data_IF_839827924528
#
_entry.id   IF_839827924528
#
_cell.length_a   1.000
_cell.length_b   1.000
_cell.length_c   1.000
_cell.angle_alpha   90.00
_cell.angle_beta   90.00
_cell.angle_gamma   90.00
#
_symmetry.space_group_name_H-M   'P 1'
#
loop_
_entity.id
_entity.type
_entity.pdbx_description
1 polymer ?
#
# COMPACT_ATOMS: atom_id res chain seq x y z
N UNK A 1 -19.44 10.76 -22.33
CA UNK A 1 -18.52 11.17 -22.67
C UNK A 1 -17.23 11.30 -21.78
N UNK A 2 -17.24 12.17 -21.17
CA UNK A 2 -16.20 12.50 -20.57
C UNK A 2 -16.67 12.81 -19.30
N UNK A 3 -17.78 12.14 -18.98
CA UNK A 3 -17.84 12.30 -17.16
C UNK A 3 -17.78 11.05 -17.09
N UNK A 4 -18.00 9.72 -17.32
CA UNK A 4 -17.79 8.43 -16.79
C UNK A 4 -16.43 8.40 -17.00
N UNK A 5 -15.31 9.07 -17.44
CA UNK A 5 -14.16 9.19 -16.76
C UNK A 5 -13.69 9.81 -15.17
N UNK A 6 -14.81 10.75 -15.25
CA UNK A 6 -14.41 11.19 -13.56
C UNK A 6 -14.41 10.11 -12.64
N UNK A 7 -15.64 9.58 -12.70
CA UNK A 7 -16.01 8.09 -11.91
C UNK A 7 -14.60 7.54 -12.02
N UNK A 8 -14.28 7.23 -12.47
CA UNK A 8 -13.06 5.68 -13.08
C UNK A 8 -11.72 6.98 -11.78
N UNK A 9 -11.54 7.82 -12.34
CA UNK A 9 -10.32 8.54 -11.85
C UNK A 9 -10.66 8.81 -10.27
N UNK A 10 -11.96 9.03 -9.89
CA UNK A 10 -12.31 8.79 -8.23
C UNK A 10 -11.95 7.56 -7.75
N UNK A 11 -12.38 6.30 -8.12
CA UNK A 11 -11.61 5.40 -7.57
C UNK A 11 -10.37 5.25 -7.94
N UNK A 12 -9.74 5.31 -8.66
CA UNK A 12 -8.22 5.20 -8.99
C UNK A 12 -7.78 5.91 -7.83
N UNK A 13 -8.49 7.22 -7.10
CA UNK A 13 -7.46 8.20 -6.09
C UNK A 13 -7.59 7.68 -4.93
N UNK A 14 -7.90 6.58 -4.70
CA UNK A 14 -8.06 5.73 -3.04
C UNK A 14 -6.58 5.41 -3.41
N UNK A 15 -6.17 4.26 -4.32
CA UNK A 15 -5.21 3.80 -3.80
C UNK A 15 -3.51 4.83 -4.54
N UNK A 16 -2.44 4.32 -4.66
CA UNK A 16 -1.22 5.14 -5.12
C UNK A 16 -0.23 4.41 -5.92
N UNK A 17 0.57 5.27 -6.50
CA UNK A 17 1.35 4.87 -7.54
C UNK A 17 2.76 5.65 -7.41
N UNK A 18 3.69 5.33 -6.91
CA UNK A 18 5.28 6.26 -6.63
C UNK A 18 6.72 5.56 -7.15
N UNK A 19 7.22 5.72 -7.22
CA UNK A 19 8.48 5.86 -8.17
C UNK A 19 9.46 6.70 -7.68
N UNK A 20 10.15 5.70 -6.53
CA UNK A 20 11.51 6.30 -6.02
C UNK A 20 13.17 5.22 -6.24
N UNK A 21 14.02 6.09 -6.84
CA UNK A 21 14.93 5.34 -7.42
C UNK A 21 15.19 3.66 -8.33
N UNK A 22 13.98 3.92 -9.07
CA UNK A 22 13.52 3.36 -10.23
C UNK A 22 13.04 1.92 -9.36
N UNK A 23 12.06 1.96 -8.12
CA UNK A 23 11.52 0.91 -7.99
C UNK A 23 10.07 1.95 -7.66
N UNK A 24 9.00 1.24 -8.24
CA UNK A 24 7.86 1.25 -8.54
C UNK A 24 7.05 0.90 -7.54
N UNK A 25 5.68 1.51 -6.90
CA UNK A 25 5.28 0.87 -6.08
C UNK A 25 3.98 1.94 -6.37
N UNK A 26 2.89 0.26 -6.43
CA UNK A 26 1.41 0.48 -6.55
C UNK A 26 0.71 0.01 -5.81
N UNK A 27 -0.42 0.42 -5.07
CA UNK A 27 -0.97 -0.02 -4.28
C UNK A 27 -2.64 0.44 -4.46
N UNK A 28 -3.80 -0.78 -3.87
CA UNK A 28 -4.72 -1.11 -4.44
C UNK A 28 -5.80 -1.24 -3.59
N UNK A 29 -5.99 -0.29 -2.70
CA UNK A 29 -6.56 -1.15 -1.51
C UNK A 29 -8.52 -1.08 -1.48
N UNK A 30 -8.91 -1.96 -0.94
CA UNK A 30 -10.04 -2.54 -0.99
C UNK A 30 -10.96 -2.80 0.47
N UNK A 31 -12.32 -2.18 0.88
CA UNK A 31 -13.36 -2.50 1.82
C UNK A 31 -13.72 -3.81 1.48
N UNK A 32 -13.97 -4.86 2.95
CA UNK A 32 -14.33 -5.76 2.89
C UNK A 32 -14.75 -5.80 3.97
N UNK A 33 -16.86 -5.53 3.02
CA UNK A 33 -18.23 -5.69 3.76
C UNK A 33 -17.81 -7.23 5.16
N UNK A 34 -17.92 -8.12 4.04
CA UNK A 34 -18.14 -9.45 4.84
C UNK A 34 -16.91 -10.07 6.10
N UNK A 35 -16.13 -8.98 6.39
CA UNK A 35 -15.28 -9.11 7.21
C UNK A 35 -15.45 -7.47 8.42
N UNK A 36 -16.15 -7.21 7.85
CA UNK A 36 -16.82 -5.89 8.38
C UNK A 36 -17.52 -5.53 9.58
N UNK A 37 -17.60 -5.14 10.36
CA UNK A 37 -18.83 -4.77 11.49
C UNK A 37 -19.03 -3.69 12.12
N UNK A 38 -19.54 -2.69 11.11
CA UNK A 38 -19.62 -1.02 10.90
C UNK A 38 -20.72 -1.14 12.87
N UNK A 39 -21.09 -1.82 13.55
CA UNK A 39 -22.41 -1.61 14.02
C UNK A 39 -21.22 -1.42 15.66
N UNK A 40 -20.02 -2.22 15.21
CA UNK A 40 -18.99 -1.97 16.70
C UNK A 40 -17.32 -1.36 15.80
N UNK A 41 -17.79 -0.77 15.52
CA UNK A 41 -16.88 0.30 14.62
C UNK A 41 -15.47 -0.84 14.19
N UNK A 42 -15.51 -1.55 13.49
CA UNK A 42 -14.55 -2.71 12.83
C UNK A 42 -15.04 -2.42 11.35
N UNK A 43 -13.55 -1.79 10.81
CA UNK A 43 -13.52 -1.57 9.02
C UNK A 43 -12.91 -2.62 8.67
N UNK A 44 -12.78 -3.52 8.06
CA UNK A 44 -11.67 -4.05 7.11
C UNK A 44 -11.47 -3.97 6.05
N UNK A 45 -10.36 -3.83 5.62
CA UNK A 45 -9.93 -3.66 4.27
C UNK A 45 -8.52 -4.71 3.85
N UNK A 46 -8.32 -5.18 2.77
CA UNK A 46 -7.21 -5.77 1.55
C UNK A 46 -6.78 -4.55 1.45
N UNK A 47 -5.17 -4.73 1.02
CA UNK A 47 -4.88 -3.84 -0.09
C UNK A 47 -3.69 -4.79 -0.83
N UNK A 48 -3.48 -4.44 -2.29
CA UNK A 48 -3.06 -5.33 -3.02
C UNK A 48 -1.68 -4.48 -3.40
N UNK A 49 -0.65 -5.02 -3.11
CA UNK A 49 0.81 -3.98 -3.38
C UNK A 49 1.12 -4.82 -4.69
N UNK A 50 1.89 -3.85 -5.58
CA UNK A 50 2.57 -4.21 -6.60
C UNK A 50 4.26 -3.53 -6.72
N UNK A 51 5.17 -4.24 -6.41
CA UNK A 51 6.49 -3.70 -6.34
C UNK A 51 7.61 -4.30 -7.37
N UNK A 52 7.88 -2.83 -8.25
CA UNK A 52 8.42 -2.97 -9.89
C UNK A 52 9.45 -2.90 -9.97
N UNK A 53 10.94 -3.49 -10.23
CA UNK A 53 12.42 -3.16 -10.27
C UNK A 53 12.46 -2.30 -11.99
N UNK A 54 12.31 -1.37 -12.44
CA UNK A 54 12.44 -0.60 -13.51
C UNK A 54 13.82 0.01 -13.50
N UNK A 55 14.78 -0.50 -12.91
CA UNK A 55 16.37 -0.12 -12.85
C UNK A 55 17.11 -1.57 -13.50
N UNK A 56 18.05 -1.37 -13.53
CA UNK A 56 19.29 -2.19 -14.35
C UNK A 56 20.05 -3.02 -13.61
N UNK A 57 19.75 -2.52 -12.15
CA UNK A 57 20.48 -3.59 -11.29
C UNK A 57 19.12 -4.39 -10.05
N UNK A 58 19.79 -5.52 -9.87
CA UNK A 58 18.66 -6.22 -9.03
C UNK A 58 18.80 -5.46 -7.69
N UNK A 59 17.23 -5.48 -7.19
CA UNK A 59 17.16 -4.80 -5.37
C UNK A 59 16.42 -5.74 -4.81
N UNK A 60 16.87 -6.09 -3.49
CA UNK A 60 15.94 -6.66 -2.71
C UNK A 60 15.51 -5.91 -1.64
N UNK A 61 14.14 -6.37 -1.41
CA UNK A 61 13.34 -5.67 -0.30
C UNK A 61 13.81 -6.54 1.30
N UNK A 62 13.72 -5.66 2.29
CA UNK A 62 14.13 -6.34 3.53
C UNK A 62 13.42 -6.01 4.46
N UNK A 63 13.02 -4.71 4.51
CA UNK A 63 11.91 -4.16 5.52
C UNK A 63 10.27 -3.49 5.04
N UNK A 64 9.32 -3.50 5.95
CA UNK A 64 8.58 -2.66 5.47
C UNK A 64 8.00 -2.11 6.90
N UNK A 65 8.14 -0.62 6.57
CA UNK A 65 7.32 0.42 7.82
C UNK A 65 6.02 0.89 7.04
N UNK A 66 4.94 1.10 7.84
CA UNK A 66 4.01 1.56 7.95
C UNK A 66 3.46 2.32 8.66
N UNK A 67 2.41 3.56 8.67
CA UNK A 67 2.20 4.67 9.27
C UNK A 67 0.56 4.50 8.75
N UNK A 68 -0.06 4.17 9.84
CA UNK A 68 -1.59 4.25 9.87
C UNK A 68 -2.14 5.25 10.57
N UNK A 69 -3.17 6.04 10.02
CA UNK A 69 -4.00 6.97 10.21
C UNK A 69 -5.19 6.75 10.27
N UNK A 70 -6.35 6.67 11.32
CA UNK A 70 -7.64 6.77 11.45
C UNK A 70 -8.53 8.09 11.01
N UNK A 71 -9.58 7.75 10.72
CA UNK A 71 -10.21 9.20 11.10
C UNK A 71 -10.31 10.32 12.14
N UNK A 72 -9.97 9.81 13.03
CA UNK A 72 -9.65 10.71 14.14
C UNK A 72 -8.33 11.60 13.92
N UNK A 73 -7.38 10.66 14.04
CA UNK A 73 -5.94 11.25 13.76
C UNK A 73 -5.11 10.31 14.41
N UNK A 74 -5.89 9.14 15.07
CA UNK A 74 -5.13 7.80 15.84
C UNK A 74 -3.91 7.61 14.51
N UNK A 75 -2.57 7.15 15.32
CA UNK A 75 -1.78 6.45 14.73
C UNK A 75 -1.25 5.62 15.31
N UNK A 76 -0.45 4.46 14.24
CA UNK A 76 -0.17 3.51 14.39
C UNK A 76 0.78 3.10 13.64
N UNK A 77 2.19 2.82 14.19
CA UNK A 77 3.40 2.79 13.63
C UNK A 77 3.54 1.15 13.39
N UNK A 78 3.71 0.09 12.21
CA UNK A 78 4.13 -0.93 11.83
C UNK A 78 5.48 -1.55 11.17
N UNK A 79 6.37 -1.78 11.59
CA UNK A 79 7.76 -1.99 11.51
C UNK A 79 7.72 -3.04 11.44
N UNK A 80 8.20 -4.09 10.28
CA UNK A 80 8.68 -5.50 10.01
C UNK A 80 9.37 -6.09 9.23
N UNK A 81 10.46 -7.64 9.42
CA UNK A 81 11.02 -7.72 8.15
C UNK A 81 10.03 -8.65 7.26
N UNK A 82 10.89 -8.02 5.54
CA UNK A 82 9.81 -8.46 4.89
C UNK A 82 8.57 -7.88 4.60
N UNK A 83 8.25 -8.62 3.61
CA UNK A 83 6.28 -8.39 2.98
C UNK A 83 5.75 -10.27 3.20
N UNK A 84 4.47 -10.50 4.22
CA UNK A 84 3.93 -11.74 3.90
C UNK A 84 5.11 -12.68 4.16
N UNK A 85 6.29 -12.84 4.68
CA UNK A 85 7.04 -13.86 5.41
C UNK A 85 8.27 -14.33 3.80
N UNK A 86 8.34 -13.10 2.60
CA UNK A 86 9.26 -12.69 1.69
C UNK A 86 10.20 -11.57 1.70
N UNK A 87 11.61 -12.02 1.75
CA UNK A 87 12.29 -10.43 1.21
C UNK A 87 12.84 -10.85 0.12
N UNK A 88 12.11 -10.63 -0.75
CA UNK A 88 12.03 -10.73 -2.46
C UNK A 88 13.22 -9.82 -3.06
N UNK A 89 13.74 -10.69 -3.89
CA UNK A 89 15.12 -9.92 -4.87
C UNK A 89 14.15 -10.27 -5.86
N UNK A 90 14.25 -8.35 -6.48
CA UNK A 90 13.73 -8.26 -8.07
C UNK A 90 14.94 -7.96 -9.33
N UNK A 91 14.84 -8.60 -9.93
CA UNK A 91 16.05 -8.76 -10.96
C UNK A 91 15.53 -7.16 -11.76
N UNK A 92 16.00 -6.89 -13.22
CA UNK A 92 16.10 -5.67 -13.48
C UNK A 92 14.42 -6.37 -14.51
N UNK A 93 13.14 -5.63 -14.45
CA UNK A 93 11.91 -5.64 -14.69
C UNK A 93 10.77 -6.27 -14.10
N UNK A 94 11.63 -7.17 -12.99
CA UNK A 94 10.56 -8.00 -12.42
C UNK A 94 10.16 -7.52 -11.27
N UNK A 95 8.67 -7.96 -11.00
CA UNK A 95 7.58 -7.46 -10.28
C UNK A 95 7.37 -8.79 -9.01
N UNK A 96 7.18 -8.08 -7.77
CA UNK A 96 6.61 -9.08 -6.69
C UNK A 96 5.21 -8.49 -5.83
N UNK A 97 4.47 -9.19 -5.98
CA UNK A 97 3.05 -8.96 -5.83
C UNK A 97 2.37 -9.41 -4.66
N UNK A 98 1.87 -8.91 -3.87
CA UNK A 98 0.65 -9.19 -2.47
C UNK A 98 -0.27 -8.84 -2.10
N UNK A 99 -0.59 -9.16 -0.89
CA UNK A 99 -1.58 -8.86 -0.37
C UNK A 99 -2.02 -8.98 1.06
N UNK A 100 -2.30 -8.21 2.14
CA UNK A 100 -2.35 -7.59 3.48
C UNK A 100 -3.92 -7.46 3.90
N UNK A 101 -3.91 -7.36 4.57
CA UNK A 101 -5.16 -6.80 5.31
C UNK A 101 -4.82 -5.69 6.78
N UNK A 102 -5.88 -4.76 6.74
CA UNK A 102 -5.83 -3.88 7.52
C UNK A 102 -7.10 -3.66 8.04
N UNK A 103 -7.45 -3.78 9.49
CA UNK A 103 -8.54 -3.50 10.02
C UNK A 103 -8.64 -2.15 10.86
N UNK A 104 -9.29 -1.14 10.65
CA UNK A 104 -9.41 -0.04 11.80
C UNK A 104 -10.45 0.48 12.10
N UNK A 105 -10.87 1.01 12.89
CA UNK A 105 -12.24 1.33 14.07
C UNK A 105 -13.10 2.93 13.70
N UNK A 106 -12.40 3.12 12.49
CA UNK A 106 -13.60 4.21 11.46
C UNK A 106 -13.83 3.92 10.02
N UNK A 107 -14.92 4.14 9.49
CA UNK A 107 -14.85 4.20 8.72
C UNK A 107 -13.92 4.63 7.49
N UNK A 108 -13.25 5.85 7.60
CA UNK A 108 -12.14 5.70 6.76
C UNK A 108 -10.86 5.87 7.12
N UNK A 109 -9.69 5.80 6.60
CA UNK A 109 -8.26 6.50 7.05
C UNK A 109 -7.21 6.18 6.20
N UNK A 110 -6.10 6.32 6.57
CA UNK A 110 -5.04 6.03 5.41
C UNK A 110 -3.79 5.45 5.97
N UNK A 111 -3.18 4.78 4.92
CA UNK A 111 -1.69 4.39 4.61
C UNK A 111 -0.94 4.56 3.63
N UNK A 112 0.81 5.08 4.54
CA UNK A 112 1.29 5.43 4.11
C UNK A 112 2.97 4.97 4.74
N UNK A 113 4.09 4.71 4.11
CA UNK A 113 5.25 4.38 4.73
C UNK A 113 6.10 4.39 3.57
N UNK A 114 7.13 3.12 3.83
CA UNK A 114 8.06 2.94 2.66
C UNK A 114 8.84 1.27 3.30
N UNK A 115 9.51 1.03 2.02
CA UNK A 115 9.91 -0.83 1.67
C UNK A 115 11.55 0.18 2.40
N UNK A 116 12.48 -0.71 2.76
CA UNK A 116 13.68 -0.40 2.79
C UNK A 116 14.14 -2.02 1.71
N UNK A 117 15.23 -1.38 1.03
CA UNK A 117 15.60 -1.78 0.01
C UNK A 117 17.03 -2.03 -0.44
N UNK A 118 17.98 -3.12 -0.49
CA UNK A 118 18.95 -2.97 -0.38
C UNK A 118 19.89 -3.19 -2.38
N UNK A 119 20.44 -2.60 -2.93
CA UNK A 119 20.86 -2.95 -3.94
C UNK A 119 21.98 -3.73 -3.99
N UNK A 120 22.90 -4.37 -5.31
CA UNK A 120 23.68 -5.19 -5.31
C UNK A 120 25.02 -4.93 -4.71
N UNK A 121 25.58 -3.61 -4.44
CA UNK A 121 26.68 -2.87 -3.88
C UNK A 121 26.26 -2.59 -2.10
N UNK A 122 25.14 -3.27 -2.00
CA UNK A 122 25.22 -3.25 -0.20
C UNK A 122 24.36 -2.10 0.31
N UNK A 123 24.26 -0.69 -0.26
CA UNK A 123 24.02 0.28 -0.06
C UNK A 123 21.73 0.04 0.11
N UNK A 124 21.54 1.07 0.90
CA UNK A 124 20.35 0.97 1.13
C UNK A 124 19.59 2.09 0.74
N UNK A 125 18.16 1.60 0.62
CA UNK A 125 17.35 3.39 0.13
C UNK A 125 15.88 2.80 0.34
N UNK A 126 15.25 4.05 1.18
CA UNK A 126 13.88 3.70 1.20
C UNK A 126 13.01 3.90 0.04
N UNK A 127 12.30 2.91 -0.35
CA UNK A 127 11.37 2.85 -1.68
C UNK A 127 9.54 3.57 -0.75
N UNK A 128 9.44 4.84 -1.04
CA UNK A 128 8.24 5.27 -0.83
C UNK A 128 6.84 4.67 -1.16
N UNK A 129 6.26 4.49 -0.22
CA UNK A 129 4.51 4.10 -0.48
C UNK A 129 3.65 5.30 -0.31
N UNK A 130 3.39 5.59 -1.21
CA UNK A 130 2.65 7.12 -1.11
C UNK A 130 1.31 6.60 -0.55
N UNK A 131 1.08 8.08 0.55
CA UNK A 131 -0.54 7.81 0.99
C UNK A 131 -1.36 7.13 0.23
N UNK A 132 -2.17 6.26 0.45
CA UNK A 132 -3.46 5.56 0.23
C UNK A 132 -4.49 5.80 0.99
N UNK A 133 -5.49 5.41 0.67
CA UNK A 133 -6.95 6.00 1.67
C UNK A 133 -7.26 4.72 1.71
N UNK A 134 -8.09 4.34 3.00
CA UNK A 134 -8.99 2.65 3.42
C UNK A 134 -10.42 3.39 3.48
N UNK A 135 -11.09 3.27 2.62
CA UNK A 135 -12.49 3.75 2.48
C UNK A 135 -13.46 2.81 2.54
N UNK A 136 -14.53 3.17 3.62
CA UNK A 136 -15.77 2.13 3.46
C UNK A 136 -16.50 2.42 2.28
N UNK A 137 -17.85 1.61 2.04
CA UNK A 137 -19.03 1.43 0.75
C UNK A 137 -19.28 3.02 1.35
N UNK A 138 -19.88 3.30 3.03
CA UNK A 138 -20.85 4.17 3.05
C UNK A 138 -19.97 5.57 2.97
N UNK A 139 -18.58 5.69 2.92
CA UNK A 139 -18.13 6.79 2.48
C UNK A 139 -18.14 7.18 0.59
N UNK A 140 -18.04 5.91 0.22
CA UNK A 140 -17.88 5.80 -1.34
C UNK A 140 -19.47 6.27 -1.89
N UNK A 141 -20.32 6.32 -1.06
CA UNK A 141 -21.46 6.08 -1.69
C UNK A 141 -22.08 7.39 -1.83
#
# INVERSE_FOLDING_TARGET
>A
LKLHMQNSTSIHQIGSDTTTEMVRIQVFPEYIPEQSSPEVSRFSFTYRVIITNLGTAKVKLLSRHWLIINAEGDQERVDGPGVVGYTPELEAGESFEYSSHCPINTNWGTMEGSYTMRREDGSKFEANIERFYLVSDEVLA
#
